data_IF_539473566851
#
_entry.id   IF_539473566851
#
_cell.length_a   1.000
_cell.length_b   1.000
_cell.length_c   1.000
_cell.angle_alpha   90.00
_cell.angle_beta   90.00
_cell.angle_gamma   90.00
#
_symmetry.space_group_name_H-M   'P 1'
#
loop_
_entity.id
_entity.type
_entity.pdbx_description
1 polymer ?
#
# COMPACT_ATOMS: atom_id res chain seq x y z
N UNK A 1 13.66 3.35 -4.06
CA UNK A 1 12.70 3.69 -4.46
C UNK A 1 12.21 2.67 -5.30
N UNK A 2 11.22 2.28 -5.97
CA UNK A 2 10.46 1.32 -6.43
C UNK A 2 10.35 2.12 -8.20
N UNK A 3 10.44 1.06 -8.88
CA UNK A 3 10.35 1.34 -10.33
C UNK A 3 8.82 0.83 -11.00
N UNK A 4 7.80 1.78 -11.76
CA UNK A 4 7.50 1.28 -12.42
C UNK A 4 6.91 1.90 -13.49
N UNK A 5 5.71 2.04 -14.27
CA UNK A 5 4.86 2.49 -15.34
C UNK A 5 3.32 2.85 -15.11
N UNK A 6 3.10 3.97 -15.87
CA UNK A 6 1.66 3.69 -16.20
C UNK A 6 1.34 3.59 -17.51
N UNK A 7 0.35 3.28 -17.96
CA UNK A 7 0.14 3.27 -19.26
C UNK A 7 -1.37 3.50 -19.38
N UNK A 8 -2.13 3.22 -20.61
CA UNK A 8 -3.47 3.60 -21.12
C UNK A 8 -3.79 2.76 -22.79
N UNK A 9 -4.76 3.33 -23.30
CA UNK A 9 -5.08 2.76 -25.03
C UNK A 9 -4.14 3.17 -25.49
N UNK A 10 -3.25 4.72 -25.25
CA UNK A 10 -2.25 5.31 -26.30
C UNK A 10 -1.32 4.32 -26.60
N UNK A 11 -0.87 3.24 -25.45
CA UNK A 11 0.10 2.21 -25.62
C UNK A 11 -0.56 1.13 -26.32
N UNK A 12 -1.42 1.17 -26.53
CA UNK A 12 -1.96 -0.43 -26.98
C UNK A 12 -1.62 -1.86 -26.15
N UNK A 13 -1.63 -2.57 -27.02
CA UNK A 13 -1.71 -3.83 -25.99
C UNK A 13 -0.17 -4.04 -25.33
N UNK A 14 -0.38 -4.20 -24.23
CA UNK A 14 1.84 -3.83 -23.55
C UNK A 14 1.56 -5.06 -23.19
N UNK A 15 2.77 -6.03 -23.21
CA UNK A 15 3.34 -6.90 -22.68
C UNK A 15 4.26 -6.93 -21.24
N UNK A 16 3.36 -6.80 -19.96
CA UNK A 16 3.49 -6.76 -18.48
C UNK A 16 4.79 -7.50 -18.38
N UNK A 17 5.03 -8.63 -19.05
CA UNK A 17 6.07 -9.68 -18.16
C UNK A 17 7.67 -8.67 -18.97
N UNK A 18 7.22 -8.04 -20.11
CA UNK A 18 8.29 -7.39 -20.36
C UNK A 18 8.92 -5.70 -19.36
N UNK A 19 7.81 -5.16 -18.78
CA UNK A 19 7.90 -4.75 -17.68
C UNK A 19 8.52 -5.03 -16.42
N UNK A 20 8.18 -6.14 -16.61
CA UNK A 20 8.53 -6.96 -14.79
C UNK A 20 9.77 -7.19 -15.58
N UNK A 21 10.55 -7.67 -16.50
CA UNK A 21 11.79 -8.20 -16.57
C UNK A 21 12.76 -6.97 -17.08
N UNK A 22 12.00 -6.00 -16.66
CA UNK A 22 13.11 -4.64 -16.56
C UNK A 22 13.26 -4.15 -15.39
N UNK A 23 12.70 -4.91 -14.60
CA UNK A 23 12.50 -4.75 -13.05
C UNK A 23 11.59 -3.67 -12.09
N UNK A 24 10.64 -3.39 -12.80
CA UNK A 24 9.76 -2.73 -12.93
C UNK A 24 8.50 -3.59 -11.65
N UNK A 25 8.24 -2.77 -10.58
CA UNK A 25 7.38 -3.60 -9.82
C UNK A 25 5.55 -3.22 -9.54
N UNK A 26 5.63 -2.48 -9.93
CA UNK A 26 3.99 -1.64 -9.73
C UNK A 26 3.88 -1.26 -11.63
N UNK A 27 2.30 -1.82 -11.85
CA UNK A 27 1.99 -0.55 -12.86
C UNK A 27 0.10 0.17 -12.59
N UNK A 28 0.78 0.89 -13.04
CA UNK A 28 -0.91 1.98 -13.02
C UNK A 28 -1.65 2.03 -14.55
N UNK A 29 -2.98 1.63 -14.61
CA UNK A 29 -3.38 1.42 -15.93
C UNK A 29 -4.79 2.63 -16.07
N UNK A 30 -4.50 2.98 -16.86
CA UNK A 30 -6.13 4.06 -17.42
C UNK A 30 -7.25 2.91 -17.18
N UNK A 31 -7.95 3.65 -16.21
CA UNK A 31 -9.69 2.47 -16.72
C UNK A 31 -10.66 3.84 -17.45
N UNK A 32 -10.55 4.79 -16.83
CA UNK A 32 -11.60 5.60 -17.45
C UNK A 32 -10.78 7.22 -17.62
N UNK A 33 -12.00 8.03 -18.28
CA UNK A 33 -12.16 9.14 -18.56
C UNK A 33 -13.27 10.16 -18.82
N UNK A 34 -13.42 10.70 -17.85
CA UNK A 34 -14.50 11.45 -17.88
C UNK A 34 -16.39 10.72 -17.36
N UNK A 35 -16.81 10.97 -18.04
CA UNK A 35 -18.09 9.96 -17.41
C UNK A 35 -18.80 9.00 -18.49
N UNK A 36 -17.69 8.78 -19.56
CA UNK A 36 -18.23 7.82 -20.80
C UNK A 36 -16.97 6.97 -21.21
N UNK A 37 -15.85 7.31 -21.19
CA UNK A 37 -14.70 6.84 -22.11
C UNK A 37 -14.35 5.81 -20.44
N UNK A 38 -14.49 4.23 -21.53
CA UNK A 38 -13.50 3.30 -20.53
C UNK A 38 -12.60 2.78 -21.33
N UNK A 39 -11.42 2.89 -20.89
CA UNK A 39 -10.30 2.52 -21.64
C UNK A 39 -9.97 0.48 -21.44
N UNK A 40 -9.79 0.40 -22.98
CA UNK A 40 -10.14 -0.68 -23.47
C UNK A 40 -9.10 -2.22 -23.24
N UNK A 41 -8.03 -1.83 -22.78
CA UNK A 41 -6.59 -2.08 -22.40
C UNK A 41 -6.46 -2.18 -20.86
N UNK A 42 -7.63 -1.65 -20.12
CA UNK A 42 -7.37 -1.43 -18.15
C UNK A 42 -7.49 -3.06 -18.14
N UNK A 43 -8.65 -3.77 -18.64
CA UNK A 43 -9.09 -4.84 -17.64
C UNK A 43 -7.84 -6.17 -18.05
N UNK A 44 -7.09 -6.28 -19.09
CA UNK A 44 -6.45 -7.00 -19.55
C UNK A 44 -4.67 -6.85 -19.00
N UNK A 45 -4.60 -5.23 -18.78
CA UNK A 45 -3.57 -4.76 -18.33
C UNK A 45 -3.35 -5.47 -16.99
N UNK A 46 -3.87 -4.79 -15.91
CA UNK A 46 -4.24 -5.46 -14.83
C UNK A 46 -4.41 -6.71 -14.17
N UNK A 47 -4.79 -7.75 -15.44
CA UNK A 47 -5.37 -8.93 -15.07
C UNK A 47 -3.53 -9.43 -15.41
N UNK A 48 -3.08 -9.17 -16.27
CA UNK A 48 -1.28 -9.39 -16.38
C UNK A 48 -0.09 -8.94 -15.50
N UNK A 49 -0.91 -8.07 -14.96
CA UNK A 49 0.14 -7.23 -13.39
C UNK A 49 0.03 -7.81 -12.36
N UNK A 50 -1.31 -8.35 -11.98
CA UNK A 50 -1.22 -8.84 -11.02
C UNK A 50 -1.45 -10.31 -11.02
N UNK A 51 -1.37 -11.07 -12.07
CA UNK A 51 -0.80 -12.85 -12.43
C UNK A 51 1.08 -12.68 -12.64
N UNK A 52 1.42 -11.70 -12.52
CA UNK A 52 3.21 -11.13 -12.10
C UNK A 52 3.44 -10.69 -10.57
N UNK A 53 2.67 -11.00 -10.02
CA UNK A 53 2.61 -10.09 -8.63
C UNK A 53 3.05 -9.16 -8.33
N UNK A 54 2.71 -8.09 -9.31
CA UNK A 54 3.34 -6.07 -9.68
C UNK A 54 2.33 -5.74 -8.93
N UNK A 55 2.64 -4.73 -8.16
CA UNK A 55 1.49 -3.89 -7.43
C UNK A 55 0.95 -2.94 -8.57
N UNK A 56 -0.95 -3.41 -8.64
CA UNK A 56 -1.80 -2.94 -9.88
C UNK A 56 -2.76 -1.48 -9.43
N UNK A 57 -2.41 -0.75 -10.19
CA UNK A 57 -3.68 0.65 -9.75
C UNK A 57 -4.71 0.61 -10.73
N UNK A 58 -5.35 1.23 -10.60
CA UNK A 58 -6.18 2.35 -11.80
C UNK A 58 -5.85 3.51 -11.71
N UNK A 59 -6.10 4.24 -12.75
CA UNK A 59 -6.24 5.74 -12.64
C UNK A 59 -7.68 6.38 -13.74
N UNK A 60 -8.22 7.62 -12.92
CA UNK A 60 -9.46 7.91 -13.62
C UNK A 60 -9.02 9.61 -14.13
N UNK A 61 -8.79 9.73 -15.63
CA UNK A 61 -8.48 10.89 -16.73
C UNK A 61 -9.64 12.11 -15.84
N UNK A 62 -9.76 12.82 -14.77
CA UNK A 62 -11.15 13.88 -14.90
C UNK A 62 -11.50 14.53 -15.80
N UNK A 63 -12.15 15.16 -15.93
CA UNK A 63 -13.22 16.04 -16.86
C UNK A 63 -14.07 17.26 -15.91
N UNK A 64 -14.09 16.64 -14.76
CA UNK A 64 -15.34 17.53 -13.85
C UNK A 64 -14.51 18.93 -13.59
N UNK A 65 -15.03 19.74 -13.44
CA UNK A 65 -14.96 20.85 -13.11
C UNK A 65 -16.01 21.52 -11.58
N UNK A 66 -16.74 20.76 -11.04
CA UNK A 66 -18.07 20.91 -10.76
C UNK A 66 -17.76 19.37 -9.26
N UNK A 67 -18.33 19.64 -8.35
CA UNK A 67 -18.61 19.11 -7.33
C UNK A 67 -19.32 17.75 -7.83
N UNK A 68 -20.46 18.23 -8.41
CA UNK A 68 -21.89 17.16 -8.75
C UNK A 68 -20.87 16.58 -10.36
N UNK A 69 -20.06 16.59 -11.00
CA UNK A 69 -19.54 15.97 -11.81
C UNK A 69 -18.23 15.13 -11.81
N UNK A 70 -17.51 15.18 -10.38
CA UNK A 70 -16.62 15.03 -9.65
C UNK A 70 -17.35 13.49 -8.78
N UNK A 71 -18.35 13.64 -8.53
CA UNK A 71 -19.21 12.23 -8.01
C UNK A 71 -20.11 11.75 -9.13
N UNK A 72 -19.96 12.18 -10.18
CA UNK A 72 -20.66 11.33 -11.17
C UNK A 72 -19.59 10.75 -12.17
N UNK A 73 -17.99 11.32 -12.12
CA UNK A 73 -17.41 10.81 -12.55
C UNK A 73 -16.56 9.62 -11.59
N UNK A 74 -16.19 10.12 -10.62
CA UNK A 74 -16.19 8.88 -9.51
C UNK A 74 -17.03 7.79 -9.29
N UNK A 75 -18.38 7.84 -9.68
CA UNK A 75 -19.42 6.67 -10.04
C UNK A 75 -19.39 5.98 -11.58
N UNK A 76 -18.98 6.32 -12.32
CA UNK A 76 -18.51 5.90 -12.82
C UNK A 76 -17.13 5.23 -13.47
N UNK A 77 -15.76 5.78 -12.31
CA UNK A 77 -14.80 4.95 -12.84
C UNK A 77 -14.54 3.76 -11.59
N UNK A 78 -15.92 3.85 -10.76
CA UNK A 78 -16.33 2.87 -9.49
C UNK A 78 -16.64 1.82 -10.13
N UNK A 79 -17.81 1.84 -11.12
CA UNK A 79 -18.49 0.75 -11.96
C UNK A 79 -18.10 0.04 -13.05
N UNK A 80 -16.68 0.88 -13.31
CA UNK A 80 -15.61 0.23 -14.24
C UNK A 80 -14.78 -0.38 -13.72
N UNK A 81 -14.29 -0.55 -11.86
CA UNK A 81 -13.33 -1.18 -11.78
C UNK A 81 -13.63 -2.09 -10.77
N UNK A 82 -14.80 -2.34 -10.67
CA UNK A 82 -15.72 -2.98 -9.92
C UNK A 82 -15.69 -4.52 -10.04
N UNK A 83 -14.67 -5.24 -8.65
CA UNK A 83 -14.60 -6.56 -8.92
C UNK A 83 -12.67 -7.07 -8.94
N UNK A 84 -12.21 -5.67 -9.40
CA UNK A 84 -11.12 -5.37 -9.78
C UNK A 84 -9.89 -5.66 -8.14
N UNK A 85 -9.07 -6.54 -8.00
CA UNK A 85 -7.68 -6.35 -7.04
C UNK A 85 -6.94 -5.41 -7.25
N UNK A 86 -7.06 -4.15 -6.87
CA UNK A 86 -5.98 -3.10 -7.37
C UNK A 86 -5.64 -2.53 -5.62
N UNK A 87 -4.22 -2.48 -5.33
CA UNK A 87 -3.89 -1.74 -4.79
C UNK A 87 -3.95 -0.51 -4.56
N UNK A 88 -3.87 0.24 -5.25
CA UNK A 88 -4.54 1.67 -4.66
C UNK A 88 -5.32 2.24 -6.16
N UNK A 89 -5.71 3.04 -6.09
CA UNK A 89 -6.57 4.03 -6.87
C UNK A 89 -6.10 5.54 -7.03
N UNK A 90 -6.37 6.04 -8.39
CA UNK A 90 -5.77 7.28 -9.16
C UNK A 90 -6.48 8.40 -9.42
N UNK A 91 -7.12 9.54 -8.70
CA UNK A 91 -7.52 10.40 -9.68
C UNK A 91 -6.04 11.62 -10.28
N UNK A 92 -6.72 11.32 -11.37
CA UNK A 92 -5.39 11.89 -12.70
C UNK A 92 -6.16 12.90 -12.77
N UNK A 93 -5.27 14.40 -12.06
CA UNK A 93 -6.05 15.93 -12.25
C UNK A 93 -5.39 16.79 -13.03
N UNK A 94 -5.19 17.09 -14.44
CA UNK A 94 -4.77 18.11 -15.45
C UNK A 94 -5.93 18.58 -16.51
N UNK A 95 -7.23 18.71 -15.97
CA UNK A 95 -8.05 19.44 -16.82
C UNK A 95 -8.03 20.44 -16.95
N UNK A 96 -8.51 20.96 -18.02
CA UNK A 96 -8.82 22.62 -17.97
C UNK A 96 -9.70 23.29 -17.10
N UNK A 97 -9.43 23.80 -15.96
CA UNK A 97 -9.95 24.75 -14.68
C UNK A 97 -9.84 25.91 -14.53
N UNK A 98 -10.66 26.81 -13.90
CA UNK A 98 -9.97 28.04 -13.59
C UNK A 98 -10.69 27.68 -11.94
N UNK A 99 -9.56 28.58 -11.23
CA UNK A 99 -10.36 28.44 -9.82
C UNK A 99 -9.64 27.09 -9.13
N UNK A 100 -10.23 27.57 -7.21
CA UNK A 100 -10.14 26.46 -6.30
C UNK A 100 -10.80 25.41 -6.92
N UNK A 101 -9.85 24.10 -7.17
CA UNK A 101 -11.04 22.49 -7.14
C UNK A 101 -11.00 21.74 -6.26
N UNK A 102 -10.04 21.99 -4.98
CA UNK A 102 -9.90 21.21 -4.03
C UNK A 102 -11.36 20.58 -3.57
N UNK A 103 -11.86 21.19 -3.54
CA UNK A 103 -13.48 20.42 -2.81
C UNK A 103 -14.21 19.23 -3.85
N UNK A 104 -13.93 20.07 -5.09
CA UNK A 104 -14.45 18.62 -6.21
C UNK A 104 -13.63 17.37 -6.17
N UNK A 105 -12.03 17.91 -6.56
CA UNK A 105 -11.18 16.91 -6.19
C UNK A 105 -11.72 16.14 -4.90
N UNK A 106 -11.84 16.71 -4.05
CA UNK A 106 -12.11 15.45 -2.35
C UNK A 106 -13.36 14.62 -2.58
N UNK A 107 -13.93 15.40 -3.43
CA UNK A 107 -15.62 14.73 -3.20
C UNK A 107 -15.19 13.55 -3.86
N UNK A 108 -13.89 13.25 -5.20
CA UNK A 108 -14.17 12.48 -6.16
C UNK A 108 -13.14 11.74 -5.40
N UNK A 109 -12.13 12.00 -4.88
CA UNK A 109 -11.36 11.47 -4.03
C UNK A 109 -11.65 10.30 -2.81
N UNK A 110 -12.67 10.88 -1.66
CA UNK A 110 -13.23 10.60 -1.02
C UNK A 110 -14.50 9.26 -1.20
N UNK A 111 -14.94 9.53 -2.56
CA UNK A 111 -16.12 8.42 -3.11
C UNK A 111 -14.84 6.97 -3.79
N UNK A 112 -13.96 7.26 -4.08
CA UNK A 112 -13.39 6.37 -4.59
C UNK A 112 -12.04 5.49 -3.77
N UNK A 113 -11.94 6.10 -2.34
CA UNK A 113 -11.43 5.56 -1.18
C UNK A 113 -12.11 4.29 -0.79
N UNK A 114 -13.43 4.06 -1.08
CA UNK A 114 -13.99 2.84 -0.60
C UNK A 114 -13.41 1.34 -1.95
N UNK A 115 -12.85 2.30 -2.71
CA UNK A 115 -11.92 0.78 -3.52
C UNK A 115 -10.75 0.61 -2.92
N UNK A 116 -9.84 0.87 -2.70
CA UNK A 116 -8.81 0.89 -2.25
C UNK A 116 -8.01 2.21 -2.26
N UNK A 117 -7.16 2.94 -1.02
CA UNK A 117 -6.37 3.54 -1.07
C UNK A 117 -6.36 4.88 -2.01
N UNK A 118 -7.01 5.85 -1.97
CA UNK A 118 -6.89 6.60 -3.48
C UNK A 118 -5.71 7.75 -3.35
N UNK A 119 -4.98 7.50 -4.17
CA UNK A 119 -3.72 9.21 -4.98
C UNK A 119 -4.29 10.02 -6.01
N UNK A 120 -3.60 11.32 -5.36
CA UNK A 120 -3.82 12.19 -6.40
C UNK A 120 -2.68 12.59 -7.28
N UNK A 121 -2.99 12.26 -8.91
CA UNK A 121 -2.17 12.93 -9.41
C UNK A 121 -2.67 14.32 -10.51
N UNK A 122 -1.40 14.77 -10.45
CA UNK A 122 -0.94 16.47 -10.72
C UNK A 122 0.33 16.42 -11.00
N UNK A 123 0.44 18.00 -11.76
CA UNK A 123 1.79 18.56 -11.59
C UNK A 123 1.28 19.66 -10.69
N UNK A 124 3.18 20.27 -10.93
CA UNK A 124 3.32 21.50 -9.89
C UNK A 124 2.78 22.74 -10.08
N UNK A 125 2.34 23.08 -11.17
CA UNK A 125 1.36 24.20 -12.09
C UNK A 125 -0.06 24.18 -11.28
N UNK A 126 -0.37 22.55 -11.28
CA UNK A 126 -1.46 22.66 -10.95
C UNK A 126 -2.15 22.79 -9.48
N UNK A 127 -1.01 22.43 -9.09
CA UNK A 127 -0.94 22.38 -7.32
C UNK A 127 -0.84 23.65 -7.00
N UNK A 128 -0.13 24.41 -7.45
CA UNK A 128 -0.14 26.23 -6.75
C UNK A 128 -1.57 26.94 -7.61
N UNK A 129 -1.96 26.53 -9.07
CA UNK A 129 -3.01 27.11 -9.21
C UNK A 129 -4.40 26.97 -8.77
N UNK A 130 -4.90 25.63 -8.40
CA UNK A 130 -5.86 24.71 -8.44
C UNK A 130 -6.21 24.12 -7.28
N UNK A 131 -5.08 24.00 -6.00
CA UNK A 131 -5.08 23.24 -4.88
C UNK A 131 -5.01 23.97 -3.95
N UNK A 132 -5.38 23.74 -2.94
CA UNK A 132 -5.34 24.12 -1.24
C UNK A 132 -4.77 23.14 -0.25
N UNK A 133 -4.73 23.48 0.71
CA UNK A 133 -4.02 22.06 1.85
C UNK A 133 -4.97 21.09 2.31
N UNK A 134 -6.00 21.36 1.84
CA UNK A 134 -7.33 20.19 2.48
C UNK A 134 -6.99 18.90 1.54
N UNK A 135 -6.53 19.20 0.71
CA UNK A 135 -6.10 17.66 -0.35
C UNK A 135 -4.89 16.77 0.38
N UNK A 136 -4.16 17.76 1.00
CA UNK A 136 -3.19 16.82 1.70
C UNK A 136 -3.63 15.62 2.61
N UNK A 137 -4.67 15.21 2.47
CA UNK A 137 -4.99 14.40 3.46
C UNK A 137 -5.22 13.19 2.49
N UNK A 138 -4.84 13.26 0.91
CA UNK A 138 -4.17 11.95 0.30
C UNK A 138 -2.83 12.09 -0.43
N UNK A 139 -2.14 11.20 -0.40
CA UNK A 139 -0.82 10.76 -0.68
C UNK A 139 -0.90 11.39 -2.68
N UNK A 140 0.42 11.98 -2.91
CA UNK A 140 0.58 13.14 -4.14
C UNK A 140 1.42 11.34 -5.07
N UNK A 141 0.74 11.56 -6.72
CA UNK A 141 1.90 11.36 -7.45
C UNK A 141 1.76 12.50 -8.23
N UNK A 142 3.77 12.99 -8.14
CA UNK A 142 4.18 14.32 -8.90
C UNK A 142 4.44 14.02 -10.31
N UNK A 143 3.78 14.50 -11.23
CA UNK A 143 4.87 14.94 -12.63
C UNK A 143 5.56 15.89 -12.18
N UNK A 144 6.85 15.93 -12.35
CA UNK A 144 7.86 16.56 -12.74
C UNK A 144 9.16 16.20 -13.56
N UNK A 145 8.81 16.45 -15.02
CA UNK A 145 10.11 15.60 -15.75
C UNK A 145 11.35 16.98 -16.12
N UNK A 146 12.63 15.95 -16.41
CA UNK A 146 13.63 16.73 -16.73
C UNK A 146 14.42 17.62 -15.18
N UNK A 147 14.25 16.90 -14.11
CA UNK A 147 14.61 17.11 -12.82
C UNK A 147 15.17 15.54 -12.25
N UNK A 148 16.30 15.92 -11.04
CA UNK A 148 16.64 15.20 -10.42
C UNK A 148 16.07 14.80 -9.18
N UNK A 149 15.13 15.85 -8.92
CA UNK A 149 14.26 15.82 -7.44
C UNK A 149 13.01 16.28 -7.79
N UNK A 150 11.83 16.04 -7.75
CA UNK A 150 10.51 16.56 -7.80
C UNK A 150 10.43 17.85 -7.27
N UNK A 151 10.07 19.03 -7.64
CA UNK A 151 9.09 20.62 -6.40
C UNK A 151 7.94 20.22 -6.25
N UNK A 152 7.63 20.69 -5.10
CA UNK A 152 6.06 20.47 -5.42
C UNK A 152 5.52 21.19 -4.33
N UNK A 153 4.19 21.75 -4.16
CA UNK A 153 3.62 22.63 -2.60
C UNK A 153 2.78 21.82 -2.45
N UNK A 154 2.43 22.07 -0.81
CA UNK A 154 1.26 21.69 0.07
C UNK A 154 1.85 20.63 0.41
N UNK A 155 2.04 19.50 0.21
CA UNK A 155 2.82 18.12 0.58
C UNK A 155 4.29 18.40 1.09
N UNK A 156 4.71 17.39 2.24
CA UNK A 156 5.98 17.49 2.14
C UNK A 156 6.42 16.37 1.80
N UNK A 157 5.79 15.31 1.20
CA UNK A 157 6.29 14.26 0.67
C UNK A 157 5.83 13.66 -0.52
N UNK A 158 6.27 12.80 -1.58
CA UNK A 158 5.01 12.35 -2.39
C UNK A 158 5.19 10.42 -2.29
N UNK A 159 4.19 9.95 -2.46
CA UNK A 159 4.05 8.87 -2.57
C UNK A 159 4.55 8.01 -3.67
N UNK A 160 4.27 8.87 -4.86
CA UNK A 160 4.79 8.44 -6.56
C UNK A 160 5.51 9.83 -7.69
N UNK A 161 6.37 9.65 -8.17
CA UNK A 161 7.05 10.64 -8.88
C UNK A 161 7.02 10.09 -10.51
N UNK A 162 6.25 10.76 -11.25
CA UNK A 162 6.62 10.64 -12.55
C UNK A 162 7.62 11.31 -13.11
N UNK A 163 8.79 10.81 -13.68
CA UNK A 163 10.04 11.55 -13.68
C UNK A 163 9.99 11.87 -15.22
N UNK A 164 9.74 10.85 -16.03
CA UNK A 164 9.57 10.96 -17.66
C UNK A 164 8.58 10.61 -18.31
N UNK A 165 7.89 11.12 -19.23
CA UNK A 165 6.94 10.76 -20.12
C UNK A 165 7.47 10.05 -21.63
N UNK A 166 8.99 10.34 -21.97
CA UNK A 166 9.57 9.76 -22.98
C UNK A 166 9.93 7.83 -22.56
N UNK A 167 9.91 7.54 -21.36
CA UNK A 167 10.50 6.17 -21.26
C UNK A 167 10.62 5.08 -22.31
N UNK A 168 11.51 4.41 -22.16
CA UNK A 168 11.27 2.77 -23.45
C UNK A 168 11.91 2.51 -22.47
N UNK A 169 10.99 1.00 -22.91
CA UNK A 169 11.05 -0.61 -22.45
C UNK A 169 11.30 -1.53 -23.29
N UNK A 170 13.05 -1.93 -23.16
CA UNK A 170 13.33 -2.85 -23.96
C UNK A 170 12.24 -3.94 -24.49
N UNK A 171 11.73 -3.98 -26.12
CA UNK A 171 10.47 -4.83 -27.17
C UNK A 171 9.18 -4.33 -26.30
N UNK A 172 9.50 -2.81 -25.84
CA UNK A 172 7.87 -2.17 -26.28
C UNK A 172 8.13 -0.90 -27.20
N UNK A 173 7.22 -0.83 -28.08
CA UNK A 173 6.98 0.35 -29.30
C UNK A 173 6.50 1.43 -28.26
N UNK A 174 7.01 2.91 -28.87
CA UNK A 174 6.28 4.03 -28.23
C UNK A 174 7.14 4.30 -27.07
N UNK A 175 6.79 5.57 -26.42
CA UNK A 175 7.08 5.82 -24.78
C UNK A 175 5.89 5.48 -23.85
N UNK A 176 6.99 5.25 -22.68
CA UNK A 176 5.90 4.96 -21.40
C UNK A 176 6.17 5.92 -20.51
N UNK A 177 5.30 5.98 -19.51
CA UNK A 177 5.90 7.27 -18.71
C UNK A 177 6.01 6.44 -17.45
N UNK A 178 7.32 6.66 -16.80
CA UNK A 178 8.30 5.92 -15.87
C UNK A 178 8.12 6.70 -14.42
N UNK A 179 7.84 5.94 -13.93
CA UNK A 179 7.60 6.22 -11.93
C UNK A 179 8.76 5.88 -10.98
N UNK A 180 8.86 6.65 -9.98
CA UNK A 180 9.26 6.36 -9.14
C UNK A 180 8.12 6.15 -7.93
N UNK A 181 8.57 4.72 -7.23
CA UNK A 181 7.29 5.04 -6.25
C UNK A 181 8.39 4.79 -4.48
N UNK A 182 7.90 5.70 -3.64
CA UNK A 182 8.32 5.95 -2.48
C UNK A 182 8.30 4.44 -1.84
N UNK A 183 9.41 4.19 -0.46
CA UNK A 183 9.44 2.61 -0.26
C UNK A 183 8.04 2.80 0.79
N UNK A 184 7.80 4.10 1.67
CA UNK A 184 7.08 4.24 2.81
C UNK A 184 5.72 3.42 2.67
N UNK A 185 5.04 4.46 1.06
CA UNK A 185 4.43 4.23 0.49
C UNK A 185 4.21 2.93 -0.24
N UNK A 186 5.30 2.13 -0.85
CA UNK A 186 4.79 0.73 -1.26
C UNK A 186 4.37 -0.28 0.26
N UNK A 187 5.09 -0.13 1.35
CA UNK A 187 5.29 -0.90 2.22
C UNK A 187 3.77 -1.03 2.31
N UNK A 188 3.04 0.74 2.61
CA UNK A 188 2.03 0.92 3.06
C UNK A 188 0.83 -0.12 2.43
N UNK A 189 0.90 -0.01 1.16
CA UNK A 189 0.05 -1.07 -0.20
C UNK A 189 0.01 -2.42 0.09
N UNK A 190 1.02 -3.25 0.97
CA UNK A 190 0.50 -4.26 1.18
C UNK A 190 0.00 -4.86 1.91
N UNK A 191 -0.87 -5.70 1.47
CA UNK A 191 -2.53 -6.47 1.80
C UNK A 191 -1.74 -7.94 2.51
N UNK A 192 -2.07 -7.52 4.03
CA UNK A 192 -1.46 -9.05 4.45
C UNK A 192 0.03 -9.11 4.38
N UNK A 193 0.56 -8.24 4.29
CA UNK A 193 2.03 -8.56 5.51
C UNK A 193 1.51 -7.75 7.00
N UNK A 194 1.42 -8.73 7.85
CA UNK A 194 1.56 -8.75 8.97
C UNK A 194 2.61 -7.38 9.73
N UNK A 195 1.98 -6.59 10.13
CA UNK A 195 2.89 -5.37 10.58
C UNK A 195 4.16 -5.53 11.55
N UNK A 196 3.66 -6.70 12.19
CA UNK A 196 4.72 -7.04 13.38
C UNK A 196 5.01 -8.32 13.40
N UNK A 197 6.28 -8.41 13.43
CA UNK A 197 6.79 -10.13 13.33
C UNK A 197 6.44 -11.13 14.38
N UNK A 198 6.74 -10.49 15.67
CA UNK A 198 6.12 -11.17 16.63
C UNK A 198 5.74 -10.22 17.78
N UNK A 199 5.15 -10.88 18.78
CA UNK A 199 5.12 -10.74 20.24
C UNK A 199 4.45 -11.54 21.01
N UNK A 200 4.90 -11.14 22.43
CA UNK A 200 5.25 -12.49 23.50
C UNK A 200 3.90 -11.32 24.22
N UNK A 201 2.96 -12.72 24.85
CA UNK A 201 1.76 -12.10 25.86
C UNK A 201 2.64 -12.98 26.98
N UNK A 202 1.61 -12.58 28.10
CA UNK A 202 2.37 -12.74 29.68
C UNK A 202 0.62 -12.26 30.34
N UNK A 203 0.57 -12.99 31.53
CA UNK A 203 -0.24 -12.53 32.71
C UNK A 203 0.58 -12.31 33.84
N UNK A 204 0.26 -10.77 34.50
CA UNK A 204 1.08 -10.66 35.81
C UNK A 204 1.29 -11.22 36.22
N UNK A 205 2.43 -11.37 37.04
CA UNK A 205 3.14 -12.39 38.34
C UNK A 205 4.62 -12.33 37.27
N UNK A 206 4.67 -13.99 38.28
CA UNK A 206 5.84 -14.45 37.16
C UNK A 206 6.29 -14.82 36.08
N UNK A 207 5.72 -14.88 35.21
CA UNK A 207 5.34 -15.62 33.77
C UNK A 207 5.65 -14.24 33.01
N UNK A 208 5.80 -13.00 33.84
CA UNK A 208 6.47 -11.63 33.12
C UNK A 208 7.91 -11.48 33.01
N UNK A 209 8.54 -12.53 34.06
CA UNK A 209 9.88 -12.33 33.85
C UNK A 209 10.59 -13.92 32.41
N UNK A 210 9.73 -14.65 32.80
CA UNK A 210 10.06 -15.56 31.38
C UNK A 210 9.62 -14.71 29.79
N UNK A 211 8.79 -14.58 30.01
CA UNK A 211 7.87 -13.73 28.72
C UNK A 211 9.08 -12.72 28.15
N UNK A 212 9.30 -12.18 29.30
CA UNK A 212 10.61 -11.07 28.87
C UNK A 212 12.03 -11.88 28.07
N UNK A 213 12.06 -12.64 28.83
CA UNK A 213 13.52 -14.19 28.10
C UNK A 213 13.48 -14.10 26.75
N UNK A 214 12.31 -14.52 26.09
CA UNK A 214 11.57 -14.88 24.90
C UNK A 214 11.85 -13.97 24.68
N UNK A 215 11.13 -13.00 24.57
CA UNK A 215 10.97 -11.29 24.01
C UNK A 215 12.56 -10.71 23.40
N UNK A 216 13.22 -11.03 24.50
CA UNK A 216 14.82 -10.73 24.55
C UNK A 216 15.33 -11.71 23.11
N UNK A 217 15.40 -12.96 23.43
CA UNK A 217 15.62 -14.21 22.34
C UNK A 217 14.87 -13.58 20.98
N UNK A 218 13.74 -13.16 20.73
CA UNK A 218 12.68 -13.08 19.43
C UNK A 218 13.05 -11.87 18.92
N UNK A 219 13.67 -10.61 19.49
CA UNK A 219 13.77 -9.37 19.28
C UNK A 219 12.51 -8.45 19.30
N UNK A 220 11.66 -8.93 20.14
CA UNK A 220 10.24 -8.46 20.02
C UNK A 220 9.89 -7.90 21.04
N UNK A 221 8.37 -6.72 20.96
CA UNK A 221 7.83 -6.72 22.58
C UNK A 221 7.00 -7.50 22.89
N UNK A 222 6.73 -7.31 24.64
CA UNK A 222 5.96 -8.12 25.11
C UNK A 222 4.64 -6.89 25.45
N UNK A 223 3.13 -7.79 25.47
CA UNK A 223 2.11 -7.02 26.10
C UNK A 223 1.88 -8.07 27.12
N UNK A 224 1.05 -7.34 27.95
CA UNK A 224 0.49 -8.05 29.33
C UNK A 224 -1.38 -8.33 28.59
N UNK A 225 -2.00 -9.51 29.00
CA UNK A 225 -3.04 -9.96 28.60
C UNK A 225 -3.81 -9.06 28.67
N UNK A 226 -4.03 -8.79 29.91
CA UNK A 226 -5.16 -7.70 30.56
C UNK A 226 -5.66 -6.21 29.54
N UNK A 227 -4.58 -6.19 28.25
CA UNK A 227 -4.77 -5.27 27.41
C UNK A 227 -5.56 -5.27 26.40
N UNK A 228 -6.76 -4.92 25.75
CA UNK A 228 -7.61 -4.74 24.42
C UNK A 228 -6.45 -4.44 23.82
N UNK A 229 -6.46 -5.45 22.64
CA UNK A 229 -5.22 -5.31 21.71
C UNK A 229 -5.61 -5.85 20.49
N UNK A 230 -5.49 -5.52 19.12
CA UNK A 230 -5.95 -6.36 18.08
C UNK A 230 -4.47 -7.14 17.50
N UNK A 231 -5.06 -8.25 17.06
CA UNK A 231 -3.40 -9.03 17.17
C UNK A 231 -3.42 -9.44 15.65
N UNK A 232 -4.63 -9.28 14.99
CA UNK A 232 -4.59 -9.51 13.59
C UNK A 232 -4.09 -9.10 12.64
N UNK A 233 -2.75 -8.21 12.90
CA UNK A 233 -1.20 -7.82 12.24
C UNK A 233 -0.56 -8.61 12.89
N UNK A 234 -0.47 -9.46 13.90
CA UNK A 234 1.20 -9.96 14.34
C UNK A 234 1.41 -11.34 13.64
N UNK A 235 2.38 -11.46 13.16
CA UNK A 235 2.71 -12.86 12.76
C UNK A 235 2.71 -14.25 13.52
N UNK A 236 3.45 -13.74 14.38
CA UNK A 236 3.92 -14.72 15.32
C UNK A 236 3.43 -14.33 16.70
N UNK A 237 2.17 -14.91 17.48
CA UNK A 237 2.11 -14.26 18.52
C UNK A 237 2.13 -15.91 19.43
N UNK A 238 3.35 -15.32 20.80
CA UNK A 238 3.39 -16.09 21.45
C UNK A 238 2.91 -15.60 23.03
N UNK A 239 3.04 -16.94 23.79
CA UNK A 239 2.32 -16.88 24.93
C UNK A 239 3.08 -17.44 26.14
N UNK A 240 3.34 -17.00 27.27
CA UNK A 240 3.83 -17.71 28.38
C UNK A 240 3.61 -17.31 29.79
N UNK A 241 3.30 -19.32 30.06
CA UNK A 241 2.52 -19.59 30.94
C UNK A 241 0.77 -19.52 31.22
N UNK A 242 0.20 -19.95 32.11
CA UNK A 242 -1.66 -19.96 31.91
C UNK A 242 -2.03 -21.26 30.80
N UNK A 243 -2.59 -21.11 30.45
CA UNK A 243 -3.46 -22.09 29.61
C UNK A 243 -4.01 -21.40 27.64
N UNK A 244 -4.38 -21.83 27.21
CA UNK A 244 -4.70 -21.32 25.63
C UNK A 244 -5.70 -20.70 25.69
N UNK A 245 -6.77 -20.93 26.75
CA UNK A 245 -7.86 -20.71 26.40
C UNK A 245 -8.20 -18.49 26.82
N UNK A 246 -7.28 -18.63 27.83
CA UNK A 246 -6.84 -17.18 28.25
C UNK A 246 -6.30 -16.34 27.25
N UNK A 247 -6.38 -16.26 25.95
CA UNK A 247 -5.29 -16.14 24.99
C UNK A 247 -6.15 -15.64 23.80
N UNK A 248 -5.81 -14.63 22.72
CA UNK A 248 -6.30 -14.25 21.97
C UNK A 248 -6.47 -15.70 20.73
N UNK A 249 -7.13 -15.36 19.89
CA UNK A 249 -7.09 -16.60 18.73
C UNK A 249 -6.57 -16.88 18.00
N UNK A 250 -5.46 -15.33 17.98
CA UNK A 250 -4.52 -15.48 16.73
C UNK A 250 -2.90 -16.00 17.31
N UNK A 251 -3.26 -16.78 19.27
CA UNK A 251 -1.96 -17.30 19.42
C UNK A 251 -1.51 -18.27 18.41
N UNK A 252 -0.15 -18.32 17.91
CA UNK A 252 0.50 -19.38 17.17
C UNK A 252 1.56 -20.28 18.64
N UNK A 253 1.69 -20.12 19.29
CA UNK A 253 2.33 -20.92 20.35
C UNK A 253 2.15 -20.70 21.51
N UNK A 254 2.20 -21.47 22.81
CA UNK A 254 2.07 -21.33 24.18
C UNK A 254 3.39 -22.19 24.90
N UNK A 255 3.70 -21.38 25.48
CA UNK A 255 4.99 -22.01 26.43
C UNK A 255 4.33 -21.92 27.80
N UNK A 256 4.73 -22.69 28.52
CA UNK A 256 3.42 -23.15 29.86
C UNK A 256 4.10 -24.12 30.28
N UNK A 257 4.55 -24.15 31.86
CA UNK A 257 4.62 -25.21 32.81
C UNK A 257 3.49 -25.55 33.45
N UNK A 258 3.74 -26.09 34.85
CA UNK A 258 2.47 -26.77 35.93
C UNK A 258 2.64 -25.19 37.18
N UNK A 259 3.92 -25.01 36.58
CA UNK A 259 4.28 -24.02 37.49
C UNK A 259 5.25 -22.76 36.86
N UNK A 260 5.65 -21.86 37.97
CA UNK A 260 6.72 -20.81 37.02
C UNK A 260 7.65 -21.11 37.29
N UNK A 261 8.34 -22.23 37.63
CA UNK A 261 9.83 -22.59 37.28
C UNK A 261 9.97 -23.62 36.10
N UNK A 262 8.99 -24.82 35.83
CA UNK A 262 8.40 -25.21 35.12
C UNK A 262 8.06 -24.24 33.89
N UNK A 263 7.78 -23.64 33.56
CA UNK A 263 7.01 -22.42 32.77
C UNK A 263 8.33 -21.72 32.50
N UNK A 264 9.27 -21.38 33.07
CA UNK A 264 11.14 -20.43 33.26
C UNK A 264 11.91 -21.84 32.19
N UNK A 265 11.57 -23.12 32.55
CA UNK A 265 12.70 -24.06 32.00
C UNK A 265 12.33 -24.06 30.87
N UNK A 266 10.92 -24.33 30.39
CA UNK A 266 10.13 -24.72 28.69
C UNK A 266 10.70 -23.50 28.00
N UNK A 267 10.74 -22.20 28.49
CA UNK A 267 10.82 -21.09 27.81
C UNK A 267 12.71 -21.75 27.17
N UNK A 268 13.46 -21.65 28.39
CA UNK A 268 14.85 -21.40 28.10
C UNK A 268 14.94 -23.25 27.12
N UNK A 269 14.42 -23.70 27.23
CA UNK A 269 14.52 -24.74 26.36
C UNK A 269 14.08 -24.47 24.87
N UNK A 270 12.88 -23.89 24.72
CA UNK A 270 12.19 -23.21 23.27
C UNK A 270 13.57 -22.31 22.51
N UNK A 271 14.31 -21.71 23.92
CA UNK A 271 15.58 -20.79 22.68
C UNK A 271 16.53 -21.75 22.60
N UNK A 272 16.29 -22.51 23.64
CA UNK A 272 17.85 -23.64 23.12
C UNK A 272 17.62 -24.15 21.69
N UNK A 273 16.32 -24.70 21.75
CA UNK A 273 15.77 -25.67 20.65
C UNK A 273 15.92 -24.68 19.10
N UNK A 274 15.56 -23.42 19.65
CA UNK A 274 15.53 -22.79 18.12
C UNK A 274 17.06 -22.10 17.99
N UNK A 275 18.02 -21.87 18.62
CA UNK A 275 19.18 -21.59 18.50
C UNK A 275 20.41 -22.38 17.51
N UNK A 276 19.87 -23.93 17.87
CA UNK A 276 20.55 -25.05 17.29
C UNK A 276 20.09 -24.81 15.87
N UNK A 277 18.55 -24.45 15.33
CA UNK A 277 18.36 -24.70 13.85
C UNK A 277 18.29 -23.73 13.28
N UNK A 278 18.87 -22.26 13.81
CA UNK A 278 19.51 -21.48 12.78
C UNK A 278 21.45 -21.62 12.79
N UNK A 279 21.71 -22.14 13.51
CA UNK A 279 23.00 -22.60 13.24
C UNK A 279 23.73 -23.56 12.47
N UNK A 280 22.36 -23.97 11.95
CA UNK A 280 22.45 -25.66 10.86
C UNK A 280 22.32 -25.40 9.23
#
# INVERSE_FOLDING_TARGET
MLKGVDISNLNGSVNIQLVKNTGHKFVIAKATEGSTFVDKFYNSSIKDARALELVTAAYHFARFTTKEKAIQEASFFKSTVAGTDLDFVVLDFEQQCSGDMTDACLAFLDAISSIAPAVIYCNPNYIKSHLNSKITKYPLWIANYGTSSPDFTLWSKYAIWQYTNKGQISGMSGYVDLNYMAEDFYNSLKRGEKKVDAIVIYNYGADMHSAELLADFLNCPTISNARKFDYSQVKNVYAVGGKKEQYTSYLTELISGTDRYETAERVLDFIKKRKKAVDL
#
